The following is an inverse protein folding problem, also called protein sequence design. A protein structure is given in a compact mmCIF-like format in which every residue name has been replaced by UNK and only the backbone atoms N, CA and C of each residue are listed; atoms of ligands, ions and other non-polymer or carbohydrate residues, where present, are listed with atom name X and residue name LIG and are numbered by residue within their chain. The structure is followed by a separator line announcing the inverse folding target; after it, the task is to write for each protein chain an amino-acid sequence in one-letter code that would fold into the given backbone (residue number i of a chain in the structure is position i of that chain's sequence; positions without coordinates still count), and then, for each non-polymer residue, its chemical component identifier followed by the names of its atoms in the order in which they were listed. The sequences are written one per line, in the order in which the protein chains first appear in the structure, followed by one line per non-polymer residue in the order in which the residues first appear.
data_IF_239693166951
#
_entry.id   IF_239693166951
#
_cell.length_a   1.000
_cell.length_b   1.000
_cell.length_c   1.000
_cell.angle_alpha   90.00
_cell.angle_beta   90.00
_cell.angle_gamma   90.00
#
_symmetry.space_group_name_H-M   'P 1'
#
loop_
_entity.id
_entity.type
_entity.pdbx_description
1 polymer ?
#
# COMPACT_ATOMS: atom_id res chain seq x y z
N UNK A 1 -33.10 -2.07 5.86
CA UNK A 1 -32.50 -1.01 6.25
C UNK A 1 -32.46 -0.09 5.22
N UNK A 2 -31.70 -0.34 4.44
CA UNK A 2 -31.79 1.72 3.44
C UNK A 2 -33.06 1.97 2.94
N UNK A 3 -33.43 0.82 2.29
CA UNK A 3 -35.18 0.87 1.93
C UNK A 3 -36.28 1.30 3.20
N UNK A 4 -36.04 0.60 4.23
CA UNK A 4 -36.58 0.88 5.12
C UNK A 4 -36.43 2.27 6.18
N UNK A 5 -35.06 2.66 6.10
CA UNK A 5 -34.99 4.57 6.72
C UNK A 5 -35.71 5.39 5.99
N UNK A 6 -35.82 5.19 4.66
CA UNK A 6 -36.50 5.83 3.87
C UNK A 6 -37.59 6.15 3.90
N UNK A 7 -38.58 4.75 4.09
CA UNK A 7 -39.46 4.55 3.92
C UNK A 7 -40.40 5.17 5.55
N UNK A 8 -39.31 5.25 6.68
CA UNK A 8 -39.76 5.79 7.92
C UNK A 8 -39.22 6.94 8.17
N UNK A 9 -38.71 8.24 7.26
CA UNK A 9 -38.57 9.69 7.70
C UNK A 9 -36.89 9.29 8.64
N UNK A 10 -36.23 8.99 8.43
CA UNK A 10 -35.19 8.62 9.13
C UNK A 10 -34.13 8.61 8.33
N UNK A 11 -32.90 9.26 8.55
CA UNK A 11 -31.30 9.48 7.69
C UNK A 11 -30.59 7.91 8.09
N UNK A 12 -30.46 7.49 6.98
CA UNK A 12 -30.04 5.95 6.97
C UNK A 12 -28.45 6.13 7.89
N UNK A 13 -28.30 5.30 8.95
CA UNK A 13 -27.02 5.52 9.77
C UNK A 13 -25.89 3.86 9.15
N UNK A 14 -25.04 4.44 8.11
CA UNK A 14 -24.36 3.12 7.66
C UNK A 14 -23.28 3.17 8.30
N UNK A 15 -22.94 1.85 9.41
CA UNK A 15 -21.66 1.30 10.15
C UNK A 15 -20.82 1.30 8.94
N UNK A 16 -19.54 1.63 8.59
CA UNK A 16 -18.82 1.15 7.39
C UNK A 16 -17.93 0.70 8.31
N UNK A 17 -17.84 -0.73 8.20
CA UNK A 17 -16.32 -1.55 8.37
C UNK A 17 -15.66 -1.42 7.26
N UNK A 18 -14.19 -0.62 7.72
CA UNK A 18 -13.24 0.17 7.15
C UNK A 18 -12.33 -0.59 5.74
N UNK A 19 -12.91 -1.79 5.53
CA UNK A 19 -12.10 -2.54 4.48
C UNK A 19 -12.77 -3.08 2.69
N UNK A 20 -13.63 -1.95 2.66
CA UNK A 20 -13.68 -2.57 0.76
C UNK A 20 -13.87 -0.88 0.05
N UNK A 21 -13.13 0.34 1.09
CA UNK A 21 -13.69 1.45 0.32
C UNK A 21 -13.08 1.80 -0.47
N UNK A 22 -12.19 1.24 -1.99
CA UNK A 22 -11.61 1.34 -2.99
C UNK A 22 -11.92 1.72 -3.88
N UNK A 23 -12.48 0.84 -4.18
CA UNK A 23 -13.04 -0.02 -5.72
C UNK A 23 -14.74 1.08 -5.95
N UNK A 24 -15.43 0.88 -4.13
CA UNK A 24 -16.54 0.98 -4.86
C UNK A 24 -16.98 2.79 -4.43
N UNK A 25 -15.73 3.52 -3.93
CA UNK A 25 -15.91 5.15 -4.03
C UNK A 25 -15.28 5.69 -5.33
N UNK A 26 -14.53 4.70 -6.08
CA UNK A 26 -14.00 4.96 -7.47
C UNK A 26 -15.05 4.92 -8.42
N UNK A 27 -16.09 4.12 -8.32
CA UNK A 27 -16.88 3.60 -8.92
C UNK A 27 -18.15 4.76 -8.77
N UNK A 28 -18.56 4.84 -7.14
CA UNK A 28 -19.28 6.40 -7.02
C UNK A 28 -19.34 7.05 -7.66
N UNK A 29 -18.31 7.88 -7.74
CA UNK A 29 -17.16 9.57 -7.83
C UNK A 29 -17.09 9.27 -9.79
N UNK A 30 -17.30 8.19 -10.36
CA UNK A 30 -17.52 7.99 -11.52
C UNK A 30 -18.86 7.84 -12.24
N UNK A 31 -19.59 7.73 -11.82
CA UNK A 31 -21.23 7.67 -12.17
C UNK A 31 -21.75 8.62 -11.83
N UNK A 32 -20.79 9.41 -10.73
CA UNK A 32 -21.83 11.31 -10.64
C UNK A 32 -21.15 11.50 -11.58
N UNK A 33 -20.28 11.49 -12.33
CA UNK A 33 -19.77 12.41 -13.37
C UNK A 33 -20.77 12.47 -14.37
N UNK A 34 -21.39 10.90 -14.82
CA UNK A 34 -22.20 10.70 -15.66
C UNK A 34 -23.07 11.53 -15.55
N UNK A 35 -24.07 11.88 -14.58
CA UNK A 35 -25.41 11.65 -14.06
C UNK A 35 -25.27 13.23 -14.63
N UNK A 36 -24.19 14.23 -14.35
CA UNK A 36 -24.02 15.83 -14.66
C UNK A 36 -24.13 16.22 -15.48
N UNK A 37 -23.37 15.01 -16.38
CA UNK A 37 -23.23 15.63 -17.90
C UNK A 37 -24.35 14.87 -19.08
N UNK A 38 -25.12 14.15 -18.44
CA UNK A 38 -26.26 13.90 -19.19
C UNK A 38 -27.30 15.15 -19.14
N UNK A 39 -27.00 16.39 -18.16
CA UNK A 39 -27.77 17.42 -18.00
C UNK A 39 -27.67 18.68 -18.69
N UNK A 40 -26.51 18.75 -19.38
CA UNK A 40 -26.26 19.58 -20.68
C UNK A 40 -26.87 19.39 -21.90
N UNK A 41 -26.34 17.93 -22.64
CA UNK A 41 -27.42 17.79 -23.61
C UNK A 41 -28.35 17.05 -23.65
N UNK A 42 -29.20 17.95 -23.02
CA UNK A 42 -30.93 17.43 -22.55
C UNK A 42 -31.51 16.51 -23.82
N UNK A 43 -32.08 15.22 -23.89
CA UNK A 43 -33.12 15.02 -24.81
C UNK A 43 -33.78 13.38 -24.19
N UNK A 44 -34.62 13.86 -23.15
CA UNK A 44 -35.51 12.29 -23.36
C UNK A 44 -37.01 13.19 -22.40
N UNK A 45 -38.24 12.49 -23.06
CA UNK A 45 -39.59 13.39 -22.93
C UNK A 45 -40.59 12.91 -21.79
N UNK A 46 -40.69 14.10 -21.02
CA UNK A 46 -42.22 14.13 -20.18
C UNK A 46 -42.81 13.50 -19.22
N UNK A 47 -42.65 13.73 -17.81
CA UNK A 47 -43.92 13.58 -16.89
C UNK A 47 -44.11 14.51 -16.34
N UNK A 48 -45.46 14.85 -16.87
CA UNK A 48 -45.49 16.69 -16.19
C UNK A 48 -46.62 15.80 -15.17
N UNK A 49 -46.07 16.96 -13.29
CA UNK A 49 -47.27 17.51 -12.07
C UNK A 49 -46.34 18.68 -11.65
N UNK A 50 -46.31 19.76 -12.13
CA UNK A 50 -45.45 20.79 -11.44
C UNK A 50 -46.47 21.17 -9.86
N UNK A 51 -45.65 21.75 -9.14
CA UNK A 51 -46.20 23.27 -8.58
C UNK A 51 -45.04 24.25 -7.91
N UNK A 52 -45.07 25.51 -7.32
CA UNK A 52 -44.26 26.59 -7.55
C UNK A 52 -43.77 26.31 -5.98
N UNK A 53 -42.14 27.81 -6.49
CA UNK A 53 -41.34 27.49 -5.57
C UNK A 53 -40.25 28.52 -6.14
N UNK A 54 -40.65 29.99 -5.92
CA UNK A 54 -39.35 30.75 -6.44
C UNK A 54 -37.99 30.55 -5.74
N UNK A 55 -36.60 30.80 -6.02
CA UNK A 55 -35.41 30.96 -6.01
C UNK A 55 -34.45 32.19 -5.82
N UNK A 56 -34.06 32.82 -5.18
CA UNK A 56 -33.01 34.31 -5.37
C UNK A 56 -31.64 33.68 -5.95
N UNK A 57 -31.19 34.37 -6.93
CA UNK A 57 -30.03 34.48 -7.11
C UNK A 57 -28.81 35.11 -6.72
N UNK A 58 -27.73 34.18 -6.64
CA UNK A 58 -26.47 34.90 -5.61
C UNK A 58 -25.74 35.52 -6.45
N UNK A 59 -25.12 36.95 -6.20
CA UNK A 59 -24.15 37.65 -6.73
C UNK A 59 -23.01 37.61 -6.80
N UNK A 60 -22.53 37.95 -7.85
CA UNK A 60 -20.72 37.74 -7.40
C UNK A 60 -20.16 38.48 -6.62
N UNK A 61 -19.34 38.56 -6.22
CA UNK A 61 -17.91 39.14 -5.23
C UNK A 61 -16.78 39.69 -5.76
N UNK A 62 -16.06 40.94 -5.83
CA UNK A 62 -15.27 41.19 -6.25
C UNK A 62 -13.89 40.78 -5.55
N UNK A 63 -12.57 40.59 -6.37
CA UNK A 63 -11.17 40.48 -5.48
C UNK A 63 -10.51 42.00 -5.07
N UNK A 64 -10.04 41.93 -3.99
CA UNK A 64 -9.23 43.56 -3.53
C UNK A 64 -7.76 43.35 -4.41
N UNK A 65 -7.86 44.62 -4.36
CA UNK A 65 -6.58 45.14 -5.45
C UNK A 65 -4.94 45.34 -3.91
N UNK A 66 -4.09 45.76 -4.96
CA UNK A 66 -2.80 45.80 -4.37
C UNK A 66 -2.40 47.65 -4.04
N UNK A 67 -1.27 47.80 -3.15
CA UNK A 67 -0.83 49.04 -2.99
C UNK A 67 0.30 49.33 -2.72
N UNK A 68 1.42 50.41 -3.39
CA UNK A 68 3.02 50.31 -3.43
C UNK A 68 3.44 51.04 -2.23
N UNK A 69 4.83 50.25 -2.53
CA UNK A 69 5.85 51.80 -2.66
C UNK A 69 7.32 51.59 -3.59
N UNK A 70 8.15 52.23 -3.58
CA UNK A 70 9.11 52.45 -4.20
C UNK A 70 10.80 53.12 -4.41
N UNK A 71 11.68 52.76 -5.51
CA UNK A 71 13.10 53.44 -4.79
C UNK A 71 13.91 51.81 -4.67
N UNK A 72 15.32 52.20 -5.09
CA UNK A 72 15.79 53.05 -6.89
C UNK A 72 16.95 52.60 -6.95
N UNK A 73 17.65 52.53 -8.60
CA UNK A 73 18.81 52.04 -8.73
C UNK A 73 19.65 53.09 -9.89
N UNK A 74 20.49 52.61 -10.09
CA UNK A 74 21.72 52.60 -10.89
C UNK A 74 22.58 51.45 -11.56
N UNK A 75 22.69 51.07 -12.54
CA UNK A 75 23.11 50.87 -13.82
C UNK A 75 24.70 51.14 -14.34
N UNK A 76 25.51 50.44 -14.98
CA UNK A 76 24.65 50.10 -16.55
C UNK A 76 25.67 48.92 -17.38
N UNK A 77 24.93 48.41 -18.19
CA UNK A 77 25.23 48.44 -19.63
C UNK A 77 27.37 48.80 -19.89
N UNK A 78 27.67 47.87 -21.37
CA UNK A 78 26.84 47.25 -22.52
C UNK A 78 28.07 45.98 -22.95
N UNK A 79 28.67 45.78 -24.30
CA UNK A 79 27.85 46.01 -25.54
C UNK A 79 28.05 44.17 -26.28
N UNK A 80 26.78 44.36 -27.57
CA UNK A 80 27.77 43.00 -28.16
C UNK A 80 27.11 43.62 -29.82
N UNK A 81 28.38 43.15 -30.80
CA UNK A 81 27.95 42.76 -32.11
C UNK A 81 28.85 41.86 -32.96
N UNK A 82 28.77 40.92 -33.35
CA UNK A 82 28.07 40.90 -35.41
C UNK A 82 27.98 39.33 -35.83
N UNK A 83 27.30 39.88 -36.64
CA UNK A 83 26.32 38.13 -37.40
C UNK A 83 27.55 38.36 -38.63
N UNK A 84 27.32 37.12 -39.61
CA UNK A 84 27.54 37.16 -40.77
C UNK A 84 26.04 36.02 -41.33
N UNK A 85 25.66 36.18 -42.23
CA UNK A 85 24.30 35.50 -42.94
C UNK A 85 24.84 33.99 -43.75
N UNK A 86 23.94 32.94 -43.72
CA UNK A 86 23.06 32.46 -44.13
C UNK A 86 23.29 31.71 -45.36
N UNK A 87 22.06 31.15 -46.20
CA UNK A 87 20.68 30.98 -46.39
C UNK A 87 20.16 29.95 -46.11
N UNK A 88 18.96 29.50 -47.71
CA UNK A 88 17.94 29.64 -46.75
C UNK A 88 16.80 28.56 -47.52
N UNK A 89 15.51 28.42 -47.29
CA UNK A 89 14.49 27.48 -47.74
C UNK A 89 14.76 25.93 -47.78
N UNK A 90 14.07 25.40 -47.47
CA UNK A 90 12.96 24.93 -48.12
C UNK A 90 11.75 24.17 -47.40
N UNK A 91 9.85 23.76 -47.03
CA UNK A 91 9.43 23.51 -46.75
C UNK A 91 8.16 22.58 -47.34
N UNK A 92 8.21 20.92 -46.93
CA UNK A 92 7.07 20.34 -47.81
C UNK A 92 6.78 19.44 -46.76
N UNK A 93 5.51 18.65 -46.95
CA UNK A 93 4.56 18.17 -45.51
C UNK A 93 5.10 16.82 -45.28
N UNK A 94 4.85 16.41 -44.14
CA UNK A 94 5.13 15.42 -43.38
C UNK A 94 3.33 14.38 -43.61
N UNK A 95 2.99 13.31 -44.68
CA UNK A 95 2.01 12.73 -44.48
C UNK A 95 0.90 12.36 -43.16
N UNK A 96 -0.12 12.70 -43.31
CA UNK A 96 -1.21 11.86 -42.18
C UNK A 96 -1.35 10.33 -43.16
N UNK A 97 -1.39 9.63 -41.82
CA UNK A 97 -1.96 8.16 -42.15
C UNK A 97 -3.50 8.16 -41.73
N UNK A 98 -4.28 7.86 -42.92
CA UNK A 98 -5.74 7.36 -42.75
C UNK A 98 -5.58 5.94 -42.01
N UNK A 99 -7.57 5.82 -41.56
CA UNK A 99 -7.63 4.29 -41.24
C UNK A 99 -8.86 4.26 -42.81
N UNK A 100 -8.01 2.69 -43.35
CA UNK A 100 -9.09 2.55 -43.91
C UNK A 100 -10.39 1.21 -43.55
N UNK A 101 -11.33 1.75 -43.75
CA UNK A 101 -12.34 0.92 -43.59
C UNK A 101 -12.62 -0.28 -44.61
N UNK A 102 -13.01 -1.00 -44.11
CA UNK A 102 -13.12 -2.71 -44.38
C UNK A 102 -14.19 -3.55 -44.12
N UNK A 103 -15.44 -3.56 -45.34
CA UNK A 103 -16.88 -4.11 -45.27
C UNK A 103 -16.96 -5.40 -44.41
N UNK A 104 -17.67 -5.56 -43.12
CA UNK A 104 -18.22 -6.69 -42.67
C UNK A 104 -19.37 -7.55 -43.15
N UNK A 105 -19.02 -8.56 -43.70
CA UNK A 105 -20.72 -9.27 -44.05
C UNK A 105 -21.02 -10.23 -43.21
N UNK A 106 -22.29 -10.11 -42.57
CA UNK A 106 -23.39 -10.75 -41.90
C UNK A 106 -23.33 -11.90 -42.37
N UNK A 107 -22.80 -12.85 -41.53
CA UNK A 107 -23.34 -14.21 -42.21
C UNK A 107 -24.15 -15.16 -41.22
N UNK A 108 -25.66 -15.41 -40.88
CA UNK A 108 -26.70 -15.98 -39.92
C UNK A 108 -26.46 -17.33 -40.33
N UNK A 109 -26.30 -18.21 -39.71
CA UNK A 109 -26.72 -19.44 -39.15
C UNK A 109 -27.24 -20.43 -38.18
N UNK A 110 -28.36 -20.54 -37.68
CA UNK A 110 -28.69 -21.35 -36.36
C UNK A 110 -28.73 -22.51 -36.38
N UNK A 111 -27.90 -22.93 -35.35
CA UNK A 111 -27.52 -24.36 -35.58
C UNK A 111 -28.11 -24.71 -34.04
N UNK A 112 -28.90 -25.80 -33.27
CA UNK A 112 -29.62 -26.03 -32.22
C UNK A 112 -28.79 -27.36 -31.65
N UNK A 113 -29.37 -27.52 -29.91
CA UNK A 113 -29.56 -28.85 -29.60
C UNK A 113 -27.99 -29.55 -28.81
N UNK A 114 -27.98 -30.35 -28.10
CA UNK A 114 -28.73 -29.95 -26.87
C UNK A 114 -27.71 -30.19 -25.35
N UNK A 115 -28.81 -30.37 -24.55
CA UNK A 115 -28.20 -30.27 -23.28
C UNK A 115 -27.35 -31.14 -22.72
N UNK A 116 -25.96 -31.49 -21.73
CA UNK A 116 -26.01 -32.17 -20.71
C UNK A 116 -24.93 -31.48 -19.77
N UNK A 117 -24.95 -31.82 -18.75
CA UNK A 117 -24.31 -31.02 -17.26
C UNK A 117 -22.93 -32.61 -16.97
N UNK A 118 -21.87 -32.26 -16.81
CA UNK A 118 -20.86 -33.02 -16.26
C UNK A 118 -21.01 -32.83 -14.67
N UNK A 119 -21.30 -34.33 -13.67
CA UNK A 119 -21.32 -34.57 -12.06
C UNK A 119 -19.93 -34.19 -11.73
N UNK A 120 -19.27 -33.46 -10.39
CA UNK A 120 -18.20 -33.36 -10.12
C UNK A 120 -17.25 -34.88 -9.77
N UNK A 121 -16.70 -35.30 -10.12
CA UNK A 121 -15.77 -36.79 -10.06
C UNK A 121 -15.15 -36.13 -8.61
N UNK A 122 -15.18 -37.20 -7.10
CA UNK A 122 -14.42 -37.50 -6.52
C UNK A 122 -13.31 -38.11 -6.78
N UNK A 123 -12.06 -37.52 -6.52
CA UNK A 123 -10.43 -37.89 -6.00
C UNK A 123 -9.77 -38.63 -5.22
N UNK A 124 -9.42 -39.52 -5.46
CA UNK A 124 -9.55 -40.03 -3.91
C UNK A 124 -7.98 -39.55 -3.49
N UNK A 125 -8.28 -39.48 -2.26
CA UNK A 125 -6.47 -38.81 -1.31
C UNK A 125 -6.02 -39.99 -0.94
N UNK A 126 -4.60 -39.52 -1.40
CA UNK A 126 -3.53 -40.61 -1.05
C UNK A 126 -2.89 -40.52 0.79
N UNK A 127 -2.14 -41.45 1.11
CA UNK A 127 -2.19 -41.60 2.70
C UNK A 127 -0.99 -40.36 2.39
N UNK A 128 -1.10 -39.21 3.08
CA UNK A 128 0.52 -38.35 3.46
C UNK A 128 0.24 -38.73 4.60
N UNK A 129 1.74 -38.82 5.28
CA UNK A 129 1.68 -39.35 6.35
C UNK A 129 2.48 -38.06 7.55
N UNK A 130 1.73 -37.72 7.98
CA UNK A 130 1.79 -36.66 8.09
C UNK A 130 3.05 -35.86 9.46
N UNK A 131 3.13 -34.76 9.25
CA UNK A 131 3.52 -33.61 10.95
C UNK A 131 3.15 -31.95 10.87
N UNK A 132 1.55 -32.44 10.83
CA UNK A 132 0.81 -31.50 11.22
C UNK A 132 1.20 -31.01 12.81
N UNK A 133 1.41 -29.91 12.97
CA UNK A 133 1.52 -29.08 13.97
C UNK A 133 1.54 -27.32 13.63
N UNK A 134 0.70 -27.03 13.60
CA UNK A 134 0.73 -26.01 12.77
C UNK A 134 1.17 -24.66 13.19
N UNK A 135 2.14 -24.42 12.22
CA UNK A 135 2.60 -23.33 12.07
C UNK A 135 2.34 -22.26 11.34
N UNK A 136 0.58 -21.97 11.80
CA UNK A 136 -0.14 -21.37 10.87
C UNK A 136 0.49 -19.79 9.78
N UNK A 137 1.50 -19.13 10.75
CA UNK A 137 2.17 -18.27 9.76
C UNK A 137 3.35 -17.76 9.56
N UNK A 138 3.55 -17.32 8.14
CA UNK A 138 4.69 -17.13 7.83
C UNK A 138 5.75 -15.62 8.07
N UNK A 139 6.64 -15.28 7.68
CA UNK A 139 7.54 -14.29 7.72
C UNK A 139 8.75 -14.24 6.14
N UNK A 140 8.61 -13.09 6.08
CA UNK A 140 8.84 -12.68 4.71
C UNK A 140 9.47 -11.38 5.27
N UNK A 141 11.21 -11.10 4.81
CA UNK A 141 11.69 -9.79 5.27
C UNK A 141 12.79 -9.46 4.18
N UNK A 142 13.03 -8.18 4.42
CA UNK A 142 13.70 -7.52 3.19
C UNK A 142 14.74 -6.09 4.36
N UNK A 143 15.59 -5.41 3.66
CA UNK A 143 16.04 -4.47 4.50
C UNK A 143 15.62 -3.01 3.47
N UNK A 144 15.81 -2.35 4.58
CA UNK A 144 15.17 -0.85 4.47
C UNK A 144 16.49 -0.35 4.17
N UNK A 145 17.75 -0.73 4.74
CA UNK A 145 19.28 -0.19 4.49
C UNK A 145 20.21 -1.43 4.38
N UNK A 146 20.35 -2.19 3.25
CA UNK A 146 21.67 -2.89 2.90
C UNK A 146 23.03 -2.74 3.10
N UNK A 147 23.37 -1.49 3.96
CA UNK A 147 24.80 -0.85 4.02
C UNK A 147 25.24 -1.72 4.89
N UNK A 148 26.57 -2.56 5.17
CA UNK A 148 27.29 -3.23 6.25
C UNK A 148 27.10 -1.96 7.48
N UNK A 149 27.96 -0.94 7.21
CA UNK A 149 28.91 -0.05 8.31
C UNK A 149 27.12 1.36 8.58
N UNK A 150 26.45 1.19 9.43
CA UNK A 150 25.13 2.24 9.51
C UNK A 150 24.77 2.43 11.34
N UNK A 151 24.63 3.60 11.55
CA UNK A 151 24.03 4.44 12.57
C UNK A 151 22.35 3.81 12.78
N UNK A 152 21.58 2.99 11.70
CA UNK A 152 20.62 2.60 11.63
C UNK A 152 20.28 1.64 11.14
N UNK A 153 19.82 0.28 11.77
CA UNK A 153 19.73 -1.18 11.40
C UNK A 153 17.94 -1.01 11.10
N UNK A 154 17.58 -1.25 9.84
CA UNK A 154 15.91 -0.88 9.23
C UNK A 154 15.63 -2.08 8.86
N UNK A 155 14.97 -2.89 9.50
CA UNK A 155 14.26 -4.60 9.00
C UNK A 155 12.82 -3.93 8.60
N UNK A 156 12.89 -4.35 7.84
CA UNK A 156 11.22 -4.56 7.16
C UNK A 156 10.70 -6.40 7.47
N UNK A 157 9.66 -6.51 7.88
CA UNK A 157 8.87 -7.83 7.96
C UNK A 157 7.64 -7.48 7.13
N UNK A 158 7.47 -8.85 6.43
CA UNK A 158 5.71 -9.51 6.17
C UNK A 158 5.62 -10.32 7.05
N UNK A 159 4.34 -10.43 7.49
CA UNK A 159 4.06 -11.71 8.14
C UNK A 159 2.86 -12.17 7.53
N UNK A 160 2.63 -12.99 7.01
CA UNK A 160 1.36 -13.83 6.40
C UNK A 160 1.02 -14.95 6.94
N UNK A 161 -0.58 -14.87 7.03
CA UNK A 161 -1.57 -15.67 8.02
C UNK A 161 -1.57 -17.07 6.56
N UNK A 162 -1.16 -18.32 6.67
CA UNK A 162 -1.40 -19.01 5.59
C UNK A 162 -2.37 -20.49 6.22
N UNK A 163 -3.16 -20.43 7.61
CA UNK A 163 -4.11 -21.23 7.60
C UNK A 163 -5.32 -20.26 8.04
N UNK A 164 -6.40 -21.54 8.59
CA UNK A 164 -7.50 -21.48 8.36
C UNK A 164 -8.44 -20.59 9.60
N UNK A 165 -7.86 -19.83 10.18
CA UNK A 165 -8.36 -19.63 10.85
C UNK A 165 -7.41 -17.85 11.26
N UNK A 166 -8.27 -17.13 12.26
CA UNK A 166 -7.23 -15.57 12.21
C UNK A 166 -6.17 -15.63 13.41
N UNK A 167 -4.98 -15.37 12.98
CA UNK A 167 -4.33 -14.83 13.95
C UNK A 167 -4.27 -13.55 14.73
N UNK A 168 -4.34 -13.32 16.13
CA UNK A 168 -4.34 -12.24 16.73
C UNK A 168 -2.78 -12.21 17.02
N UNK A 169 -2.92 -10.44 16.89
CA UNK A 169 -1.46 -10.03 16.42
C UNK A 169 -0.56 -10.15 18.02
N UNK A 170 -1.35 -9.49 18.98
CA UNK A 170 -0.61 -9.44 20.56
C UNK A 170 -0.30 -10.53 20.68
N UNK A 171 -0.11 -11.73 20.35
CA UNK A 171 0.17 -12.93 20.44
C UNK A 171 1.43 -13.48 19.90
N UNK A 172 1.73 -12.48 19.12
CA UNK A 172 3.08 -12.46 17.66
C UNK A 172 3.98 -11.89 18.38
N UNK A 173 5.24 -12.57 18.28
CA UNK A 173 6.85 -12.01 18.51
C UNK A 173 7.56 -11.95 17.47
N UNK A 174 8.26 -10.96 16.97
CA UNK A 174 9.31 -11.25 15.92
C UNK A 174 10.76 -11.10 16.91
N UNK A 175 11.81 -12.23 16.51
CA UNK A 175 12.88 -11.67 17.45
C UNK A 175 14.19 -11.49 15.43
N UNK A 176 14.73 -10.54 15.82
CA UNK A 176 15.49 -10.09 14.96
C UNK A 176 17.06 -9.89 15.81
N UNK A 177 17.82 -10.86 15.45
CA UNK A 177 19.20 -11.11 16.17
C UNK A 177 20.52 -10.57 15.82
N UNK A 178 21.32 -9.35 15.93
CA UNK A 178 22.04 -9.19 15.72
C UNK A 178 23.41 -8.57 16.88
N UNK A 179 24.32 -8.34 16.72
CA UNK A 179 25.37 -8.15 17.52
C UNK A 179 25.50 -6.02 17.64
N UNK A 180 25.46 -5.41 18.77
CA UNK A 180 25.54 -4.06 19.67
C UNK A 180 26.71 -3.36 18.89
N UNK A 181 27.81 -4.22 18.62
CA UNK A 181 28.86 -3.18 18.52
C UNK A 181 29.81 -2.09 19.71
N UNK A 182 29.62 -2.51 20.48
CA UNK A 182 29.85 -1.67 21.76
C UNK A 182 28.64 -0.61 22.40
N UNK A 183 28.44 -1.54 23.60
CA UNK A 183 27.39 -1.26 24.11
C UNK A 183 26.85 -0.26 24.42
N UNK A 184 25.31 0.35 24.31
CA UNK A 184 24.89 1.58 24.14
C UNK A 184 23.08 1.09 24.37
N UNK A 185 22.72 1.93 25.62
CA UNK A 185 20.99 2.42 25.07
C UNK A 185 20.32 2.54 23.44
N UNK A 186 19.43 1.65 23.47
CA UNK A 186 18.70 1.99 21.46
C UNK A 186 17.35 2.09 21.85
N UNK A 187 16.97 3.42 20.83
CA UNK A 187 15.78 3.16 20.38
C UNK A 187 15.03 2.47 19.09
N UNK A 188 13.35 2.35 18.83
CA UNK A 188 13.11 1.59 18.30
C UNK A 188 11.72 2.69 18.10
N UNK A 189 11.78 2.47 16.63
CA UNK A 189 10.56 3.08 15.87
C UNK A 189 9.77 2.47 14.50
N UNK A 190 8.54 2.22 14.56
CA UNK A 190 7.93 2.10 13.36
C UNK A 190 7.35 2.89 12.62
N UNK A 191 8.30 3.10 11.48
CA UNK A 191 8.03 4.42 10.84
C UNK A 191 6.29 4.05 9.43
N UNK A 192 6.39 2.72 9.41
CA UNK A 192 4.68 2.21 8.97
C UNK A 192 4.96 0.75 9.09
N UNK A 193 3.37 0.54 9.53
CA UNK A 193 2.33 -0.83 9.43
C UNK A 193 1.02 -0.90 9.00
N UNK A 194 0.88 -1.74 8.40
CA UNK A 194 -0.66 -2.04 8.30
C UNK A 194 -1.48 -2.33 9.04
N UNK A 195 -0.80 -2.87 10.55
CA UNK A 195 -1.61 -3.01 11.75
C UNK A 195 -1.83 -1.75 12.38
N UNK A 196 -1.15 -0.65 11.63
CA UNK A 196 -0.91 1.04 12.76
C UNK A 196 -0.07 0.87 13.38
N UNK A 197 0.94 1.60 13.26
CA UNK A 197 2.16 2.31 13.51
C UNK A 197 2.00 1.99 14.94
N UNK A 198 1.67 2.42 15.95
CA UNK A 198 1.38 2.82 17.16
C UNK A 198 0.90 1.63 17.80
N UNK A 199 0.58 0.60 17.44
CA UNK A 199 0.32 -0.37 18.11
C UNK A 199 1.20 -1.76 17.96
N UNK A 200 2.20 -1.11 16.94
CA UNK A 200 4.36 -1.78 16.84
C UNK A 200 4.78 -1.12 18.33
N UNK A 201 5.23 -2.54 18.91
CA UNK A 201 6.41 -2.23 19.88
C UNK A 201 7.70 -3.07 19.68
N UNK A 202 8.51 -2.44 20.55
CA UNK A 202 9.93 -3.05 19.81
C UNK A 202 10.30 -2.91 21.46
N UNK A 203 11.24 -4.34 21.80
CA UNK A 203 12.13 -4.42 22.79
C UNK A 203 13.92 -4.93 23.05
N UNK A 204 14.38 -4.36 23.08
CA UNK A 204 15.81 -5.05 23.22
C UNK A 204 16.19 -5.80 23.91
N UNK A 205 16.52 -7.21 23.86
CA UNK A 205 17.34 -7.85 24.74
C UNK A 205 18.77 -8.30 24.56
N UNK A 206 19.37 -8.29 25.52
CA UNK A 206 20.73 -9.41 25.73
C UNK A 206 20.72 -10.36 25.62
N UNK A 207 21.42 -11.13 25.23
CA UNK A 207 21.40 -12.68 25.45
C UNK A 207 22.29 -12.86 26.24
N UNK A 208 21.54 -13.87 27.50
CA UNK A 208 22.35 -14.15 28.83
C UNK A 208 23.86 -15.44 28.19
N UNK A 209 24.35 -15.41 27.01
CA UNK A 209 25.47 -15.48 26.79
C UNK A 209 25.43 -15.15 25.12
N UNK A 210 26.33 -14.84 24.33
CA UNK A 210 26.58 -14.43 23.42
C UNK A 210 26.97 -15.83 22.63
N UNK A 211 26.32 -15.68 21.07
CA UNK A 211 26.38 -16.58 19.75
C UNK A 211 26.68 -16.12 18.70
N UNK A 212 27.65 -16.82 18.01
CA UNK A 212 28.09 -16.41 16.41
C UNK A 212 27.21 -15.57 15.99
N UNK A 213 27.58 -14.40 15.74
CA UNK A 213 27.00 -13.17 14.83
C UNK A 213 25.30 -12.76 16.01
N UNK A 214 25.54 -12.91 17.00
CA UNK A 214 24.90 -12.31 17.98
C UNK A 214 24.84 -11.94 19.36
N UNK A 215 24.66 -10.82 20.31
CA UNK A 215 24.73 -10.87 21.16
C UNK A 215 23.25 -9.88 21.90
N UNK A 216 22.30 -9.86 21.14
CA UNK A 216 21.28 -8.49 21.57
C UNK A 216 20.34 -9.59 20.12
N UNK A 217 19.11 -9.16 21.05
CA UNK A 217 17.85 -9.61 19.80
C UNK A 217 17.02 -8.27 20.14
N UNK A 218 16.34 -7.59 18.96
CA UNK A 218 15.38 -6.59 18.81
C UNK A 218 14.15 -7.67 18.77
N UNK A 219 12.79 -7.88 19.98
CA UNK A 219 11.92 -8.37 19.89
C UNK A 219 10.85 -7.44 19.35
N UNK A 220 10.16 -7.64 18.31
CA UNK A 220 8.76 -6.86 18.09
C UNK A 220 7.71 -7.29 18.29
N UNK A 221 7.01 -6.89 18.76
CA UNK A 221 5.51 -7.15 19.22
C UNK A 221 3.94 -6.52 18.97
N UNK A 222 2.83 -6.44 19.28
CA UNK A 222 2.01 -5.94 18.56
C UNK A 222 1.17 -5.62 20.36
N UNK A 223 0.38 -4.38 20.28
CA UNK A 223 -0.73 -4.35 21.12
C UNK A 223 -2.03 -4.73 20.50
N UNK A 224 -3.07 -4.63 21.53
CA UNK A 224 -4.25 -5.29 21.43
C UNK A 224 -4.72 -4.27 20.45
N UNK A 225 -4.51 -3.29 20.16
CA UNK A 225 -4.79 -2.69 19.05
C UNK A 225 -4.77 -2.53 17.51
N UNK A 226 -3.56 -3.90 17.28
CA UNK A 226 -3.33 -4.01 16.39
C UNK A 226 -4.48 -5.36 15.48
N UNK A 227 -5.45 -5.71 16.00
CA UNK A 227 -6.48 -6.76 15.93
C UNK A 227 -5.46 -8.28 15.42
N UNK A 228 -6.31 -8.49 14.09
CA UNK A 228 -5.66 -9.80 13.54
C UNK A 228 -5.51 -9.58 12.32
N UNK A 229 -4.40 -11.27 12.04
CA UNK A 229 -4.39 -11.51 10.62
C UNK A 229 -5.48 -12.51 9.98
N UNK A 230 -6.11 -11.99 9.04
CA UNK A 230 -7.49 -12.89 8.97
C UNK A 230 -6.72 -13.74 7.57
N UNK A 231 -7.29 -15.47 7.73
CA UNK A 231 -6.87 -16.26 6.78
C UNK A 231 -6.61 -15.45 5.34
N UNK A 232 -4.95 -16.27 4.82
CA UNK A 232 -4.65 -15.93 3.39
C UNK A 232 -3.98 -14.76 3.66
N UNK A 233 -4.44 -13.58 4.56
CA UNK A 233 -4.28 -12.40 4.59
C UNK A 233 -3.17 -11.79 5.06
N UNK A 234 -2.30 -10.41 5.08
CA UNK A 234 -0.86 -10.19 5.30
C UNK A 234 -0.40 -8.84 5.94
N UNK A 235 -0.02 -8.36 7.50
CA UNK A 235 0.76 -6.96 7.63
C UNK A 235 2.01 -7.27 7.00
N UNK A 236 2.17 -5.85 6.76
CA UNK A 236 3.84 -5.77 6.99
C UNK A 236 4.13 -4.54 8.43
N UNK A 237 5.32 -4.71 8.36
CA UNK A 237 6.22 -3.73 9.47
C UNK A 237 7.37 -3.22 9.25
N UNK A 238 7.39 -2.19 9.05
CA UNK A 238 8.33 -1.68 8.40
C UNK A 238 9.29 -0.57 9.63
N UNK A 239 10.46 -1.16 10.18
CA UNK A 239 11.44 -0.81 11.43
C UNK A 239 12.84 -0.02 11.82
N UNK A 240 12.67 0.89 12.57
CA UNK A 240 14.19 0.81 12.64
C UNK A 240 14.59 0.83 13.76
N UNK A 241 15.84 0.97 14.09
CA UNK A 241 16.50 1.39 15.60
C UNK A 241 18.09 1.95 15.54
N UNK A 242 18.07 2.34 16.42
CA UNK A 242 19.37 3.49 16.52
C UNK A 242 20.01 3.07 17.89
N UNK A 243 21.44 3.20 18.16
CA UNK A 243 22.17 3.58 19.61
C UNK A 243 21.46 4.99 19.95
N UNK A 244 22.03 5.14 20.96
CA UNK A 244 21.33 6.47 21.64
C UNK A 244 22.43 7.67 20.99
N UNK A 245 23.50 7.32 21.35
CA UNK A 245 24.51 8.14 20.62
C UNK A 245 24.71 8.16 19.26
N UNK A 246 24.54 7.12 18.09
CA UNK A 246 24.13 7.25 16.78
C UNK A 246 25.07 6.87 16.61
N UNK A 247 26.09 6.00 17.45
CA UNK A 247 27.36 5.66 16.75
C UNK A 247 26.76 3.87 15.74
N UNK A 248 27.92 3.72 15.16
CA UNK A 248 27.31 2.72 13.99
C UNK A 248 27.53 1.63 14.75
N UNK A 249 26.36 0.38 14.07
CA UNK A 249 26.90 -0.80 13.69
C UNK A 249 27.61 -1.28 12.41
N UNK A 250 28.02 -3.04 12.58
CA UNK A 250 28.33 -3.43 11.29
C UNK A 250 27.00 -4.60 11.35
N UNK A 251 26.56 -4.35 9.89
CA UNK A 251 25.43 -5.81 9.62
C UNK A 251 26.01 -6.93 9.25
N UNK A 252 27.25 -6.94 8.69
CA UNK A 252 28.10 -8.11 8.05
C UNK A 252 28.25 -9.43 8.82
N UNK A 253 28.37 -8.90 10.23
CA UNK A 253 28.31 -9.48 11.41
C UNK A 253 26.92 -9.95 12.37
N UNK A 254 26.07 -9.78 11.99
CA UNK A 254 24.33 -9.79 12.28
C UNK A 254 23.70 -11.47 12.66
N UNK A 255 23.37 -12.00 12.62
CA UNK A 255 22.52 -12.99 12.49
C UNK A 255 21.03 -13.09 11.53
N UNK A 256 20.35 -12.18 12.01
CA UNK A 256 19.42 -12.01 11.18
C UNK A 256 19.36 -11.28 9.95
N UNK A 257 20.69 -10.41 9.35
CA UNK A 257 21.07 -10.17 8.37
C UNK A 257 20.99 -10.74 7.48
N UNK A 258 21.03 -10.31 5.98
CA UNK A 258 21.06 -10.71 4.67
C UNK A 258 21.53 -9.53 4.11
N UNK A 259 22.66 -9.47 3.09
CA UNK A 259 22.96 -8.29 2.59
C UNK A 259 22.18 -8.51 1.44
N UNK A 260 21.82 -9.62 0.60
CA UNK A 260 20.98 -9.91 -0.48
C UNK A 260 19.18 -9.31 -0.46
N UNK A 261 18.85 -9.20 0.80
CA UNK A 261 17.44 -9.10 0.59
C UNK A 261 17.37 -7.29 0.63
N UNK A 262 16.76 -7.42 -1.05
CA UNK A 262 16.57 -6.28 -1.21
C UNK A 262 15.03 -6.04 -1.44
N UNK A 263 14.49 -6.84 -1.16
CA UNK A 263 12.96 -7.24 -1.75
C UNK A 263 12.68 -8.33 -0.31
N UNK A 264 11.04 -8.63 0.08
CA UNK A 264 10.58 -9.49 0.87
C UNK A 264 10.83 -11.08 0.68
N UNK A 265 11.83 -11.66 0.90
CA UNK A 265 12.36 -12.89 0.80
C UNK A 265 11.95 -13.74 2.21
N UNK A 266 12.15 -14.80 1.72
CA UNK A 266 12.10 -15.92 3.04
C UNK A 266 13.32 -16.10 4.67
N UNK A 267 13.26 -15.47 5.26
CA UNK A 267 14.52 -15.80 6.11
C UNK A 267 14.08 -16.87 7.18
N UNK A 268 15.20 -17.82 7.31
CA UNK A 268 15.60 -18.19 8.01
C UNK A 268 15.66 -18.03 9.76
N UNK A 269 16.53 -17.35 9.29
CA UNK A 269 17.83 -16.23 10.58
C UNK A 269 16.98 -15.45 11.58
N UNK A 270 15.53 -15.27 11.31
CA UNK A 270 14.85 -14.69 11.83
C UNK A 270 13.67 -15.51 12.54
N UNK A 271 13.34 -15.30 13.92
CA UNK A 271 12.45 -16.13 14.62
C UNK A 271 10.95 -15.44 14.95
N UNK A 272 9.84 -16.13 14.65
CA UNK A 272 8.44 -15.88 14.55
C UNK A 272 7.83 -16.57 15.89
N UNK A 273 7.06 -15.94 16.56
CA UNK A 273 6.68 -17.14 17.75
C UNK A 273 5.59 -16.14 17.65
N UNK A 274 3.99 -17.11 17.97
CA UNK A 274 2.63 -17.33 18.28
C UNK A 274 2.39 -17.93 20.02
N UNK A 275 2.04 -16.86 20.53
CA UNK A 275 1.44 -17.31 22.39
C UNK A 275 2.96 -17.83 22.86
N UNK A 276 3.86 -17.10 22.22
CA UNK A 276 5.18 -17.80 23.17
C UNK A 276 5.87 -19.06 22.10
N UNK A 277 4.88 -19.65 21.77
CA UNK A 277 5.59 -20.75 20.67
C UNK A 277 6.40 -20.50 20.17
N UNK A 278 7.88 -21.04 19.37
CA UNK A 278 8.48 -20.94 17.88
C UNK A 278 7.50 -21.35 17.04
N UNK A 279 7.13 -20.40 15.84
CA UNK A 279 6.39 -20.95 14.65
C UNK A 279 7.20 -20.95 13.47
N UNK A 280 8.30 -19.84 13.64
CA UNK A 280 9.37 -20.40 12.40
C UNK A 280 10.88 -19.57 12.73
N UNK A 281 11.64 -19.93 11.88
CA UNK A 281 13.20 -19.64 11.80
C UNK A 281 14.15 -20.35 12.97
N UNK A 282 15.33 -20.46 12.86
CA UNK A 282 15.64 -20.80 14.08
C UNK A 282 16.52 -19.52 14.54
N UNK A 283 16.85 -20.05 16.02
CA UNK A 283 17.32 -19.36 17.43
C UNK A 283 18.96 -19.54 17.34
N UNK A 284 19.76 -18.21 17.72
CA UNK A 284 21.37 -18.69 17.40
C UNK A 284 21.94 -19.73 18.30
#
# INVERSE_FOLDING_TARGET
MVEEAIKNGKDPVMTYHRYWAQAEVAMANAMYHLYFEQKKNGLVPGIDSGNNGSSPKPQETAKPGSTPDSLSSPGAATESPTNTVGPNEDLSPRNTSTPTNAPFSPTNTPHNSPNTAPNPTKTSSGPSTGNSSGSSISLQYANGNGSDTTNTINPRFKLINNSNSAVKLSDVKIRYYYTIDGEKGQQFWCDWSSAGNSNVTGKFTKLNSSKNNADHYLEIGFTEGAGSIEPGMSIEVQARFSKDDWSNYSQSNDYSFSSSANDYGNSNRITLYVGGRLVSGSEP
#
